data_IF_367292479865
#
_entry.id   IF_367292479865
#
_cell.length_a   1.000
_cell.length_b   1.000
_cell.length_c   1.000
_cell.angle_alpha   90.00
_cell.angle_beta   90.00
_cell.angle_gamma   90.00
#
_symmetry.space_group_name_H-M   'P 1'
#
loop_
_entity.id
_entity.type
_entity.pdbx_description
1 polymer ?
#
# COMPACT_ATOMS: atom_id res chain seq x y z
N UNK A 1 -3.37 34.06 -0.70
CA UNK A 1 -2.57 33.67 0.36
C UNK A 1 -2.94 32.56 -0.55
N UNK A 2 -2.07 31.07 -0.74
CA UNK A 2 -1.96 30.42 -0.79
C UNK A 2 -2.93 28.99 -0.34
N UNK A 3 -3.62 28.00 -1.37
CA UNK A 3 -4.96 26.95 -0.23
C UNK A 3 -3.86 26.44 1.05
N UNK A 4 -2.87 26.17 0.84
CA UNK A 4 -1.93 25.11 1.33
C UNK A 4 -1.71 25.96 2.59
N UNK A 5 -1.47 27.31 2.89
CA UNK A 5 -1.26 28.62 3.92
C UNK A 5 -2.26 28.35 4.98
N UNK A 6 -3.69 28.73 3.78
CA UNK A 6 -4.52 29.00 4.97
C UNK A 6 -4.76 27.62 6.07
N UNK A 7 -4.42 26.24 5.17
CA UNK A 7 -4.96 24.99 6.05
C UNK A 7 -3.72 24.66 6.72
N UNK A 8 -2.56 25.00 7.08
CA UNK A 8 -1.21 24.93 7.83
C UNK A 8 -1.67 26.00 9.23
N UNK A 9 -2.49 27.43 8.40
CA UNK A 9 -2.30 28.61 9.80
C UNK A 9 -1.08 28.56 10.22
N UNK A 10 0.33 28.23 9.32
CA UNK A 10 1.67 28.53 10.34
C UNK A 10 2.10 27.37 11.55
N UNK A 11 1.25 26.31 11.30
CA UNK A 11 2.13 25.09 11.55
C UNK A 11 3.42 24.22 11.00
N UNK A 12 4.42 24.27 11.93
CA UNK A 12 4.85 23.32 11.36
C UNK A 12 4.78 22.19 10.41
N UNK A 13 5.41 21.99 9.25
CA UNK A 13 5.74 20.52 8.73
C UNK A 13 6.95 19.75 8.61
N UNK A 14 7.28 18.66 8.94
CA UNK A 14 8.58 17.90 8.79
C UNK A 14 8.09 16.49 8.06
N UNK A 15 9.54 16.30 7.26
CA UNK A 15 9.55 15.20 6.45
C UNK A 15 10.12 14.25 7.44
N UNK A 16 9.08 12.51 7.66
CA UNK A 16 9.02 11.25 8.39
C UNK A 16 8.97 10.62 6.90
N UNK A 17 10.40 9.45 6.87
CA UNK A 17 10.03 7.81 6.48
C UNK A 17 9.04 7.42 6.73
N UNK A 18 8.55 6.91 5.47
CA UNK A 18 7.02 6.10 5.71
C UNK A 18 7.25 4.72 6.97
N UNK A 19 8.10 4.47 7.29
CA UNK A 19 8.43 3.12 8.03
C UNK A 19 8.46 3.29 9.41
N UNK A 20 8.43 5.05 9.76
CA UNK A 20 8.58 5.77 10.84
C UNK A 20 7.57 5.75 11.61
N UNK A 21 6.28 5.72 10.67
CA UNK A 21 4.41 6.01 10.97
C UNK A 21 3.80 5.01 10.61
N UNK A 22 3.98 4.00 9.05
CA UNK A 22 3.21 2.93 9.15
C UNK A 22 4.01 1.47 8.95
N UNK A 23 4.02 0.42 9.35
CA UNK A 23 4.32 -0.65 9.05
C UNK A 23 4.37 -1.24 7.71
N UNK A 24 5.41 -1.56 7.10
CA UNK A 24 4.99 -2.33 5.83
C UNK A 24 5.62 -3.67 5.67
N UNK A 25 4.92 -4.47 4.97
CA UNK A 25 4.87 -6.13 5.23
C UNK A 25 4.71 -6.32 3.40
N UNK A 26 5.37 -7.77 3.39
CA UNK A 26 5.45 -8.43 2.21
C UNK A 26 4.29 -9.54 2.16
N UNK A 27 3.39 -9.51 1.19
CA UNK A 27 2.14 -11.01 1.19
C UNK A 27 2.93 -12.09 1.11
N UNK A 28 2.38 -12.68 0.93
CA UNK A 28 2.53 -14.69 1.00
C UNK A 28 2.01 -14.87 0.26
N UNK A 29 2.83 -15.78 -0.18
CA UNK A 29 2.89 -16.80 -1.77
C UNK A 29 1.25 -17.40 -1.94
N UNK A 30 0.78 -17.37 -2.73
CA UNK A 30 -0.44 -18.30 -2.49
C UNK A 30 -0.97 -18.53 -4.11
N UNK A 31 -1.16 -19.56 -4.41
CA UNK A 31 -1.82 -19.76 -5.86
C UNK A 31 -3.11 -20.16 -6.07
N UNK A 32 -3.71 -20.19 -7.60
CA UNK A 32 -5.72 -20.30 -7.41
C UNK A 32 -5.85 -21.94 -7.14
N UNK A 33 -4.77 -22.23 -7.86
CA UNK A 33 -4.60 -24.69 -7.69
C UNK A 33 -4.53 -24.86 -6.34
N UNK A 34 -4.16 -24.27 -5.24
CA UNK A 34 -4.25 -24.56 -3.99
C UNK A 34 -4.68 -23.82 -3.36
N UNK A 35 -5.63 -23.12 -3.23
CA UNK A 35 -6.45 -21.98 -2.58
C UNK A 35 -8.00 -22.66 -2.86
N UNK A 36 -8.93 -22.58 -1.85
CA UNK A 36 -10.22 -22.56 -1.97
C UNK A 36 -11.17 -21.68 -1.84
N UNK A 37 -12.04 -21.27 -3.12
CA UNK A 37 -12.81 -20.42 -3.54
C UNK A 37 -13.59 -19.74 -2.02
N UNK A 38 -13.42 -18.41 -2.45
CA UNK A 38 -14.42 -17.84 -1.10
C UNK A 38 -14.42 -16.28 -1.48
N UNK A 39 -15.11 -15.05 -0.59
CA UNK A 39 -15.31 -14.19 -0.73
C UNK A 39 -14.14 -12.94 -0.78
N UNK A 40 -12.63 -13.58 -0.23
CA UNK A 40 -11.78 -12.33 0.16
C UNK A 40 -10.69 -12.10 -1.15
N UNK A 41 -10.28 -11.00 -1.66
CA UNK A 41 -9.69 -10.46 -2.90
C UNK A 41 -8.43 -11.36 -2.75
N UNK A 42 -7.79 -11.53 -3.65
CA UNK A 42 -6.19 -12.09 -3.91
C UNK A 42 -5.59 -10.75 -4.57
N UNK A 43 -4.71 -10.21 -3.63
CA UNK A 43 -4.06 -9.21 -3.86
C UNK A 43 -2.47 -9.19 -4.72
N UNK A 44 -2.16 -8.86 -6.17
CA UNK A 44 -0.93 -9.73 -6.20
C UNK A 44 -0.61 -8.14 -7.09
N UNK A 45 0.17 -8.25 -8.10
CA UNK A 45 1.33 -7.89 -9.22
C UNK A 45 0.55 -6.33 -9.96
N UNK A 46 -0.80 -6.73 -9.78
CA UNK A 46 -2.19 -6.05 -10.99
C UNK A 46 -2.88 -5.32 -10.37
N UNK A 47 -3.34 -4.06 -11.21
CA UNK A 47 -4.42 -3.10 -10.55
C UNK A 47 -6.38 -3.96 -10.26
N UNK A 48 -6.09 -4.83 -10.08
CA UNK A 48 -7.64 -5.50 -9.43
C UNK A 48 -7.27 -6.66 -9.03
N UNK A 49 -7.62 -7.24 -8.00
CA UNK A 49 -7.73 -8.11 -7.71
C UNK A 49 -7.94 -9.52 -8.89
N UNK A 50 -6.22 -10.64 -8.18
CA UNK A 50 -6.32 -11.55 -9.08
C UNK A 50 -7.60 -12.60 -8.99
N UNK A 51 -8.11 -12.95 -7.72
CA UNK A 51 -9.31 -14.01 -7.58
C UNK A 51 -9.27 -13.66 -6.16
N UNK A 52 -10.90 -15.07 -5.45
CA UNK A 52 -10.86 -15.13 -4.33
C UNK A 52 -10.75 -15.96 -3.92
N UNK A 53 -10.73 -15.88 -2.63
CA UNK A 53 -10.00 -16.73 -1.78
C UNK A 53 -10.99 -17.08 -0.25
N UNK A 54 -10.66 -18.10 0.46
CA UNK A 54 -11.77 -18.32 1.83
C UNK A 54 -10.87 -17.90 2.63
N UNK A 55 -9.74 -17.59 2.81
CA UNK A 55 -8.72 -16.44 3.87
C UNK A 55 -8.57 -15.43 3.26
N UNK A 56 -8.03 -14.61 4.25
CA UNK A 56 -7.52 -13.09 4.22
C UNK A 56 -6.01 -13.23 4.87
N UNK A 57 -5.00 -12.71 4.51
CA UNK A 57 -3.92 -11.83 6.01
C UNK A 57 -3.98 -10.90 6.00
N UNK A 58 -4.80 -9.79 5.79
CA UNK A 58 -4.38 -8.29 5.93
C UNK A 58 -6.27 -7.93 6.24
N UNK A 59 -6.46 -6.83 7.71
CA UNK A 59 -7.63 -6.36 7.89
C UNK A 59 -7.75 -5.26 8.15
N UNK A 60 -9.03 -4.64 8.28
CA UNK A 60 -9.18 -2.89 8.30
C UNK A 60 -8.32 -2.22 7.05
N UNK A 61 -8.36 -0.90 7.38
CA UNK A 61 -8.08 0.09 6.26
C UNK A 61 -6.40 -0.47 5.91
N UNK A 62 -6.22 -0.83 4.56
CA UNK A 62 -4.94 -1.56 4.16
C UNK A 62 -4.68 -0.59 3.36
N UNK A 63 -3.27 -0.19 2.78
CA UNK A 63 -2.97 0.37 1.51
C UNK A 63 -1.84 -0.64 0.91
N UNK A 64 -2.55 -1.30 -0.45
CA UNK A 64 -1.23 -2.26 -0.90
C UNK A 64 -0.40 -1.29 -1.99
N UNK A 65 0.43 -2.16 -2.36
CA UNK A 65 1.43 -1.93 -3.65
C UNK A 65 1.79 -2.86 -4.29
N UNK A 66 1.63 -3.31 -5.53
CA UNK A 66 1.93 -4.15 -6.38
C UNK A 66 3.43 -4.02 -6.29
N UNK A 67 3.84 -5.37 -6.27
CA UNK A 67 5.65 -5.92 -5.76
C UNK A 67 6.30 -6.24 -7.09
N UNK A 68 5.47 -6.19 -8.23
CA UNK A 68 6.31 -6.85 -9.36
C UNK A 68 5.34 -6.76 -10.48
N UNK A 69 5.72 -6.88 -11.85
CA UNK A 69 5.14 -6.60 -13.09
C UNK A 69 5.11 -5.58 -13.88
N UNK A 70 4.00 -5.88 -14.51
CA UNK A 70 4.33 -3.98 -15.23
C UNK A 70 3.05 -3.43 -14.49
N UNK A 71 2.80 -3.60 -13.25
CA UNK A 71 1.84 -2.56 -12.83
C UNK A 71 2.58 -2.58 -11.43
N UNK A 72 3.61 -2.53 -10.94
CA UNK A 72 5.08 -2.83 -10.03
C UNK A 72 4.98 -1.31 -9.71
N UNK A 73 4.60 -0.80 -8.19
CA UNK A 73 4.11 0.54 -8.16
C UNK A 73 2.44 0.90 -7.76
N UNK A 74 1.83 0.25 -8.41
CA UNK A 74 0.30 0.25 -8.64
C UNK A 74 -0.31 0.52 -7.03
N UNK A 75 -0.79 1.65 -6.68
CA UNK A 75 -1.01 1.96 -4.93
C UNK A 75 -2.65 1.67 -5.02
N UNK A 76 -3.32 1.20 -4.28
CA UNK A 76 -4.92 0.78 -4.26
C UNK A 76 -5.18 0.94 -2.45
N UNK A 77 -6.00 0.98 -2.41
CA UNK A 77 -6.85 1.75 -0.77
C UNK A 77 -7.80 0.25 -0.52
N UNK A 78 -7.63 -0.27 0.48
CA UNK A 78 -8.95 -1.31 1.13
C UNK A 78 -9.45 -0.90 2.57
N UNK A 79 -10.57 -1.20 2.76
CA UNK A 79 -11.28 -0.92 3.67
C UNK A 79 -12.34 -2.62 4.07
N UNK A 80 -11.53 -3.54 3.73
CA UNK A 80 -12.57 -5.09 3.86
C UNK A 80 -11.23 -5.78 4.15
N UNK A 81 -10.95 -6.87 4.48
CA UNK A 81 -10.19 -7.93 4.42
C UNK A 81 -10.03 -8.89 3.80
N UNK A 82 -8.56 -8.69 3.31
CA UNK A 82 -7.96 -8.76 1.78
C UNK A 82 -6.77 -9.94 2.16
N UNK A 83 -6.26 -11.06 1.16
CA UNK A 83 -5.57 -11.75 1.22
C UNK A 83 -4.10 -10.86 0.17
N UNK A 84 -2.92 -10.81 0.88
CA UNK A 84 -2.10 -10.36 0.22
C UNK A 84 -0.97 -10.78 -0.69
N UNK A 85 -0.69 -10.94 -2.12
CA UNK A 85 -0.03 -12.28 -2.44
C UNK A 85 1.50 -11.43 -2.90
N UNK A 86 1.09 -11.22 -4.32
CA UNK A 86 2.52 -10.42 -4.83
C UNK A 86 2.24 -9.08 -4.56
N UNK A 87 2.29 -9.00 -3.65
CA UNK A 87 2.42 -7.53 -3.62
C UNK A 87 2.57 -7.10 -1.73
N UNK A 88 3.22 -5.58 -1.55
CA UNK A 88 3.21 -5.60 0.06
C UNK A 88 2.15 -4.43 0.55
N UNK A 89 2.11 -4.69 1.70
CA UNK A 89 1.09 -4.19 2.38
C UNK A 89 1.51 -2.84 3.42
N UNK A 90 0.90 -1.82 3.19
CA UNK A 90 1.45 -0.37 4.23
C UNK A 90 0.12 -0.37 5.31
N UNK A 91 0.49 -0.52 6.50
CA UNK A 91 -0.56 -0.50 6.84
C UNK A 91 0.02 1.35 8.35
N UNK A 92 -1.26 1.94 8.49
CA UNK A 92 -0.75 3.33 9.49
C UNK A 92 -0.80 2.85 10.59
N UNK A 93 0.26 3.49 11.32
CA UNK A 93 0.21 3.51 13.07
C UNK A 93 -0.91 4.48 13.13
N UNK A 94 -1.71 4.57 13.48
CA UNK A 94 -3.22 5.33 13.27
C UNK A 94 -2.76 6.45 14.80
N UNK A 95 -2.08 6.16 15.16
CA UNK A 95 -1.45 6.74 16.66
C UNK A 95 -1.19 8.38 16.06
N UNK A 96 -0.37 8.27 14.85
CA UNK A 96 0.45 9.26 14.50
C UNK A 96 -0.45 9.28 12.83
N UNK A 97 -0.71 9.37 12.50
CA UNK A 97 -1.27 9.21 10.74
C UNK A 97 -2.43 8.59 10.46
N UNK A 98 -2.79 9.44 9.41
CA UNK A 98 -4.14 8.45 9.04
C UNK A 98 -3.71 7.75 7.62
N UNK A 99 -4.77 6.34 7.83
CA UNK A 99 -4.60 5.53 6.52
C UNK A 99 -4.59 6.44 5.03
N UNK A 100 -5.90 7.20 5.14
CA UNK A 100 -5.88 7.94 4.04
C UNK A 100 -5.29 8.69 3.52
N UNK A 101 -4.54 9.84 4.18
CA UNK A 101 -3.28 10.82 4.09
C UNK A 101 -2.47 9.70 3.71
N UNK A 102 -1.75 8.68 3.73
CA UNK A 102 -1.09 7.85 3.24
C UNK A 102 -1.33 7.52 1.80
N UNK A 103 -2.43 6.96 1.77
CA UNK A 103 -2.57 6.68 0.73
C UNK A 103 -2.84 7.70 -0.55
N UNK A 104 -3.27 8.96 0.08
CA UNK A 104 -3.64 10.23 -0.85
C UNK A 104 -2.32 10.75 -1.28
N UNK A 105 -1.06 10.99 -0.45
CA UNK A 105 0.31 11.05 -0.64
C UNK A 105 0.73 10.23 -1.28
N UNK A 106 0.98 9.13 -1.28
CA UNK A 106 0.97 7.68 -2.19
C UNK A 106 0.69 8.22 -3.80
N UNK A 107 -0.64 8.29 -3.90
CA UNK A 107 -1.47 8.66 -5.50
C UNK A 107 -0.58 9.90 -5.71
N UNK A 108 -0.31 10.79 -5.30
CA UNK A 108 0.03 11.83 -5.55
C UNK A 108 1.54 12.02 -5.80
N UNK A 109 2.71 10.85 -5.51
CA UNK A 109 3.83 10.59 -6.07
C UNK A 109 3.82 9.34 -7.03
N UNK A 110 2.39 8.62 -7.19
CA UNK A 110 2.36 7.33 -7.78
C UNK A 110 3.89 7.55 -9.03
N UNK A 111 3.41 8.73 -9.95
CA UNK A 111 4.86 8.65 -10.93
C UNK A 111 6.34 8.12 -10.25
N UNK A 112 6.78 8.48 -9.38
CA UNK A 112 7.79 8.52 -8.64
C UNK A 112 7.81 6.85 -8.23
N UNK A 113 6.88 6.60 -7.61
CA UNK A 113 7.04 5.24 -7.10
C UNK A 113 6.90 4.03 -8.67
N UNK A 114 6.05 4.59 -9.68
CA UNK A 114 7.05 3.71 -10.84
C UNK A 114 8.03 3.58 -11.54
N UNK A 115 8.81 4.92 -11.21
CA UNK A 115 9.97 5.26 -11.59
C UNK A 115 11.18 4.39 -10.73
N UNK A 116 10.86 3.90 -9.37
CA UNK A 116 11.02 2.56 -8.79
C UNK A 116 11.32 1.23 -9.41
N UNK A 117 12.90 1.02 -9.12
CA UNK A 117 13.09 -0.46 -9.82
C UNK A 117 12.23 -1.68 -8.97
N UNK A 118 11.36 -2.32 -9.64
CA UNK A 118 10.52 -3.34 -9.47
C UNK A 118 11.56 -4.55 -8.90
N UNK A 119 11.27 -5.33 -8.23
CA UNK A 119 11.99 -6.76 -7.67
C UNK A 119 12.14 -6.66 -5.87
N UNK A 120 12.93 -7.50 -5.67
CA UNK A 120 13.57 -7.48 -4.30
C UNK A 120 13.71 -6.68 -3.33
N UNK A 121 14.57 -5.55 -4.02
CA UNK A 121 14.62 -4.17 -2.94
C UNK A 121 13.37 -3.58 -3.37
N UNK A 122 12.03 -3.39 -4.03
CA UNK A 122 11.48 -2.51 -4.03
C UNK A 122 10.37 -2.15 -2.44
N UNK A 123 10.11 -2.73 -1.88
CA UNK A 123 9.96 -2.67 -0.46
C UNK A 123 11.22 -1.80 0.08
N UNK A 124 11.90 -1.57 0.26
CA UNK A 124 12.98 -1.35 0.88
C UNK A 124 13.43 0.01 0.27
N UNK A 125 13.03 0.40 -0.63
CA UNK A 125 12.84 1.70 -1.72
C UNK A 125 11.75 2.35 -0.82
N UNK A 126 10.32 1.42 -0.76
CA UNK A 126 9.52 2.29 -0.35
C UNK A 126 9.45 2.77 1.06
N UNK A 127 10.32 1.99 2.22
CA UNK A 127 10.23 2.30 3.49
C UNK A 127 10.96 3.75 3.66
N UNK A 128 11.78 4.06 2.82
CA UNK A 128 12.59 5.51 3.20
C UNK A 128 11.73 6.80 2.14
N UNK A 129 10.65 6.18 1.60
CA UNK A 129 10.05 7.37 0.91
C UNK A 129 9.44 8.07 2.07
#
# INVERSE_FOLDING_TARGET
MKFIENLLQGAGVEWKPLVNVAELKRGTSITKKTSTVGKYPVISGGQQPAYYIDQFNRDGETITVAGSGAYAGFVMYWDEPIFVSDAFSIKADNTQILPRYIYHFLLNIQDKIYELKAGGEFLTSMQKM
#
